data_IF_416544002314
#
_entry.id   IF_416544002314
#
_cell.length_a   1.000
_cell.length_b   1.000
_cell.length_c   1.000
_cell.angle_alpha   90.00
_cell.angle_beta   90.00
_cell.angle_gamma   90.00
#
_symmetry.space_group_name_H-M   'P 1'
#
loop_
_entity.id
_entity.type
_entity.pdbx_description
1 polymer ?
#
# COMPACT_ATOMS: atom_id res chain seq x y z
N UNK A 1 -2.38 -24.88 -5.83
CA UNK A 1 -3.37 -24.18 -5.20
C UNK A 1 -4.55 -24.16 -5.60
N UNK A 2 -4.57 -24.15 -6.66
CA UNK A 2 -6.52 -24.46 -6.74
C UNK A 2 -7.07 -25.61 -6.30
N UNK A 3 -7.97 -26.15 -5.25
CA UNK A 3 -8.13 -26.90 -4.44
C UNK A 3 -8.14 -27.42 -3.06
N UNK A 4 -6.66 -25.98 -2.55
CA UNK A 4 -6.81 -26.06 -1.35
C UNK A 4 -7.57 -25.38 -0.57
N UNK A 5 -8.10 -25.86 0.89
CA UNK A 5 -8.91 -24.77 1.48
C UNK A 5 -8.44 -23.56 2.22
N UNK A 6 -9.30 -22.37 1.69
CA UNK A 6 -8.42 -21.31 2.08
C UNK A 6 -8.63 -20.82 3.52
N UNK A 7 -7.74 -20.48 4.13
CA UNK A 7 -7.80 -20.00 5.11
C UNK A 7 -8.04 -18.25 5.23
N UNK A 8 -9.08 -17.72 5.84
CA UNK A 8 -9.52 -16.16 5.54
C UNK A 8 -8.79 -15.71 6.94
N UNK A 9 -7.50 -14.51 6.64
CA UNK A 9 -7.11 -14.13 7.45
C UNK A 9 -7.76 -12.92 7.75
N UNK A 10 -8.05 -12.11 7.10
CA UNK A 10 -8.90 -10.61 7.04
C UNK A 10 -10.17 -11.07 6.06
N UNK A 11 -11.09 -11.01 6.77
CA UNK A 11 -12.67 -10.63 6.10
C UNK A 11 -13.22 -9.26 5.00
N UNK A 12 -13.78 -9.48 4.77
CA UNK A 12 -14.00 -8.14 3.51
C UNK A 12 -14.98 -7.24 4.79
N UNK A 13 -15.68 -7.28 5.61
CA UNK A 13 -15.87 -6.86 6.46
C UNK A 13 -14.99 -5.96 7.66
N UNK A 14 -13.79 -6.86 7.77
CA UNK A 14 -12.72 -6.30 8.81
C UNK A 14 -12.32 -4.94 8.06
N UNK A 15 -11.52 -5.53 6.47
CA UNK A 15 -11.40 -4.92 5.73
C UNK A 15 -12.05 -3.00 5.81
N UNK A 16 -13.50 -3.35 5.30
CA UNK A 16 -14.19 -2.41 4.90
C UNK A 16 -14.41 -0.98 6.54
N UNK A 17 -14.30 -1.97 7.72
CA UNK A 17 -14.80 -1.37 8.77
C UNK A 17 -13.30 -0.47 9.52
N UNK A 18 -11.78 -1.07 9.03
CA UNK A 18 -10.88 -0.53 9.06
C UNK A 18 -10.19 0.47 7.86
N UNK A 19 -10.51 0.20 6.74
CA UNK A 19 -10.51 1.36 5.87
C UNK A 19 -11.39 3.02 6.22
N UNK A 20 -12.62 2.21 6.60
CA UNK A 20 -13.40 3.42 7.32
C UNK A 20 -12.69 4.24 8.42
N UNK A 21 -12.19 3.37 9.42
CA UNK A 21 -11.55 4.08 10.44
C UNK A 21 -10.12 5.24 10.18
N UNK A 22 -9.48 4.39 9.61
CA UNK A 22 -8.44 4.91 8.43
C UNK A 22 -8.69 6.14 7.84
N UNK A 23 -9.51 6.16 7.18
CA UNK A 23 -10.19 7.60 6.35
C UNK A 23 -10.58 8.81 7.14
N UNK A 24 -11.10 8.09 8.17
CA UNK A 24 -11.48 9.26 9.29
C UNK A 24 -10.25 10.02 9.72
N UNK A 25 -9.37 9.47 10.67
CA UNK A 25 -7.75 9.57 10.77
C UNK A 25 -7.36 10.80 9.93
N UNK A 26 -7.15 10.04 8.56
CA UNK A 26 -6.64 10.78 7.63
C UNK A 26 -7.47 11.96 7.33
N UNK A 27 -8.55 12.23 7.06
CA UNK A 27 -9.91 13.29 6.82
C UNK A 27 -8.93 14.55 7.95
N UNK A 28 -9.22 14.46 9.32
CA UNK A 28 -8.65 15.22 10.00
C UNK A 28 -7.51 15.25 9.86
N UNK A 29 -6.02 14.40 9.86
CA UNK A 29 -4.60 14.77 9.98
C UNK A 29 -4.73 15.92 8.54
N UNK A 30 -5.58 15.75 8.00
CA UNK A 30 -5.16 16.38 6.55
C UNK A 30 -6.31 17.21 6.44
N UNK A 31 -6.99 18.07 7.30
CA UNK A 31 -7.77 19.41 7.58
C UNK A 31 -7.44 20.34 6.75
N UNK A 32 -7.46 21.24 5.95
CA UNK A 32 -7.22 22.30 5.30
C UNK A 32 -5.73 22.16 4.93
N UNK A 33 -5.67 21.21 4.94
CA UNK A 33 -3.93 20.51 3.60
C UNK A 33 -4.57 20.22 2.08
N UNK A 34 -3.49 20.65 1.34
CA UNK A 34 -3.38 20.07 -0.14
C UNK A 34 -3.10 18.35 -0.17
N UNK A 35 -3.87 17.74 0.02
CA UNK A 35 -3.72 15.96 0.57
C UNK A 35 -3.36 15.64 -1.15
N UNK A 36 -2.64 15.17 -1.31
CA UNK A 36 -2.16 14.21 -2.88
C UNK A 36 -2.25 12.33 -2.40
N UNK A 37 -3.19 11.96 -2.86
CA UNK A 37 -3.03 10.40 -2.47
C UNK A 37 -2.77 9.46 -3.78
N UNK A 38 -0.71 9.09 -3.52
CA UNK A 38 -0.63 8.14 -4.21
C UNK A 38 -0.43 6.77 -4.16
N UNK A 39 -0.93 6.14 -4.98
CA UNK A 39 -1.05 4.74 -4.95
C UNK A 39 0.05 3.60 -5.89
N UNK A 40 0.78 3.08 -5.23
CA UNK A 40 1.90 2.57 -6.07
C UNK A 40 1.09 0.81 -6.24
N UNK A 41 1.13 0.87 -8.01
CA UNK A 41 0.73 -0.25 -8.58
C UNK A 41 1.50 -1.27 -8.76
N UNK A 42 1.15 -2.54 -8.39
CA UNK A 42 -0.23 -2.43 -9.01
C UNK A 42 -1.38 -3.02 -7.59
N UNK A 43 -0.34 -3.77 -6.48
CA UNK A 43 -1.61 -4.23 -5.29
C UNK A 43 -2.38 -3.12 -5.11
N UNK A 44 -1.72 -1.90 -4.81
CA UNK A 44 -2.63 -0.91 -3.91
C UNK A 44 -3.83 -0.18 -4.41
N UNK A 45 -4.54 -0.17 -5.74
CA UNK A 45 -5.34 0.11 -6.10
C UNK A 45 -6.84 -0.29 -5.57
N UNK A 46 -7.14 -1.20 -5.35
CA UNK A 46 -7.98 -1.66 -4.54
C UNK A 46 -7.97 -0.62 -3.42
N UNK A 47 -7.44 -1.31 -2.22
CA UNK A 47 -7.18 -0.49 -0.99
C UNK A 47 -6.87 1.08 -1.39
N UNK A 48 -6.46 1.67 -2.24
CA UNK A 48 -6.81 3.07 -2.68
C UNK A 48 -7.90 3.48 -2.86
N UNK A 49 -8.74 2.72 -3.33
CA UNK A 49 -10.45 3.32 -3.83
C UNK A 49 -11.18 3.06 -2.61
N UNK A 50 -10.75 1.88 -1.76
CA UNK A 50 -11.79 2.22 -1.24
C UNK A 50 -11.26 3.21 0.10
N UNK A 51 -9.77 3.30 0.26
CA UNK A 51 -9.74 4.45 0.90
C UNK A 51 -9.68 5.77 0.86
N UNK A 52 -10.01 6.32 -0.16
CA UNK A 52 -9.87 7.91 -0.91
C UNK A 52 -11.61 7.72 -0.95
N UNK A 53 -12.08 6.89 -1.08
CA UNK A 53 -13.67 7.52 -0.70
C UNK A 53 -14.44 7.28 0.77
N UNK A 54 -13.25 6.97 1.95
CA UNK A 54 -13.61 7.16 3.27
C UNK A 54 -13.09 8.98 3.23
N UNK A 55 -12.21 9.25 2.64
CA UNK A 55 -11.68 10.91 2.88
C UNK A 55 -12.70 11.71 2.74
N UNK A 56 -12.70 12.88 3.30
CA UNK A 56 -13.71 14.01 3.68
C UNK A 56 -12.75 15.07 3.33
N UNK A 57 -11.82 15.25 2.94
CA UNK A 57 -11.24 17.06 2.55
C UNK A 57 -10.87 16.31 0.96
N UNK A 58 -10.53 17.23 0.31
CA UNK A 58 -10.65 17.24 -1.16
C UNK A 58 -9.26 16.52 -1.71
N UNK A 59 -9.04 15.30 -2.10
CA UNK A 59 -8.03 14.84 -2.46
C UNK A 59 -7.62 14.55 -4.05
N UNK A 60 -5.74 14.70 -4.33
CA UNK A 60 -5.63 14.87 -5.39
C UNK A 60 -5.46 13.51 -5.68
N UNK A 61 -5.57 12.42 -6.25
CA UNK A 61 -4.94 10.91 -6.87
C UNK A 61 -4.47 10.60 -7.48
N UNK A 62 -3.56 9.74 -7.84
CA UNK A 62 -2.23 9.53 -8.66
C UNK A 62 -1.65 8.04 -8.31
N UNK A 63 -1.03 7.56 -9.66
CA UNK A 63 -0.66 6.28 -9.42
C UNK A 63 0.68 6.24 -9.87
N UNK A 64 2.45 5.54 -9.11
CA UNK A 64 3.33 5.52 -9.75
C UNK A 64 3.62 3.65 -9.48
N UNK A 65 4.05 3.00 -10.77
CA UNK A 65 4.88 1.75 -10.59
C UNK A 65 6.30 1.95 -10.55
N UNK A 66 6.32 1.21 -9.92
CA UNK A 66 8.11 0.83 -9.43
C UNK A 66 8.29 -0.88 -10.37
N UNK A 67 9.05 -1.18 -10.61
CA UNK A 67 10.05 -2.69 -10.67
C UNK A 67 11.19 -2.50 -10.20
N UNK A 68 11.13 -3.37 -8.86
CA UNK A 68 12.39 -4.55 -8.71
C UNK A 68 13.41 -5.28 -9.61
N UNK A 69 14.36 -4.92 -9.73
CA UNK A 69 15.78 -5.52 -10.46
C UNK A 69 15.75 -7.05 -10.01
N UNK A 70 15.35 -8.08 -10.56
CA UNK A 70 15.57 -9.71 -10.71
C UNK A 70 14.63 -10.22 -10.37
N UNK A 71 14.30 -11.13 -10.96
CA UNK A 71 12.85 -11.88 -11.45
C UNK A 71 12.11 -13.13 -10.22
N UNK A 72 12.72 -12.69 -8.61
CA UNK A 72 12.84 -13.68 -7.29
C UNK A 72 11.77 -12.60 -6.20
N UNK A 73 11.22 -13.16 -5.57
CA UNK A 73 10.83 -12.81 -4.46
C UNK A 73 11.25 -12.21 -3.11
N UNK A 74 12.69 -11.78 -3.79
CA UNK A 74 13.71 -11.31 -3.13
C UNK A 74 14.30 -9.76 -3.70
N UNK A 75 13.45 -8.85 -3.48
CA UNK A 75 13.99 -7.35 -3.81
C UNK A 75 15.53 -7.78 -3.79
N UNK A 76 16.05 -6.78 -4.97
CA UNK A 76 18.05 -6.72 -5.36
C UNK A 76 18.14 -5.76 -4.77
N UNK A 77 17.14 -4.55 -3.99
CA UNK A 77 17.78 -3.32 -3.20
C UNK A 77 17.94 -2.25 -4.37
N UNK A 78 17.91 -2.68 -5.75
CA UNK A 78 17.80 -1.61 -6.87
C UNK A 78 16.11 -1.88 -7.54
N UNK A 79 15.74 -0.67 -6.63
CA UNK A 79 14.15 -0.13 -7.53
C UNK A 79 14.14 0.98 -8.16
N UNK A 80 13.40 0.59 -9.68
CA UNK A 80 13.05 1.58 -10.78
C UNK A 80 11.67 2.20 -10.90
N UNK A 81 11.55 2.97 -11.03
CA UNK A 81 10.12 3.76 -11.74
C UNK A 81 10.15 3.32 -12.71
N UNK A 82 8.78 2.87 -13.45
CA UNK A 82 8.77 1.93 -14.48
C UNK A 82 7.53 3.47 -15.17
N UNK A 83 6.54 3.79 -14.30
CA UNK A 83 5.63 4.50 -14.12
C UNK A 83 5.59 5.76 -13.33
N UNK A 84 5.79 6.90 -13.88
CA UNK A 84 6.22 8.25 -12.69
C UNK A 84 4.98 8.50 -12.70
N UNK A 85 4.90 9.82 -11.76
CA UNK A 85 3.64 10.13 -11.68
C UNK A 85 3.69 11.25 -12.68
N UNK A 86 2.55 12.22 -13.45
CA UNK A 86 2.09 13.08 -14.44
C UNK A 86 1.81 14.18 -13.72
N UNK A 87 1.41 14.33 -12.60
CA UNK A 87 1.22 15.46 -12.05
C UNK A 87 2.27 16.14 -11.30
N UNK A 88 1.91 17.64 -11.42
CA UNK A 88 2.91 18.54 -10.41
C UNK A 88 2.06 18.44 -8.63
N UNK A 89 3.10 18.41 -7.98
CA UNK A 89 3.24 17.72 -6.56
C UNK A 89 3.43 19.24 -5.41
N UNK A 90 4.10 20.19 -6.28
CA UNK A 90 5.11 20.83 -5.28
C UNK A 90 4.05 20.97 -4.29
N UNK A 91 4.78 21.06 -2.77
CA UNK A 91 3.70 21.78 -1.76
C UNK A 91 3.03 21.20 -1.17
N UNK A 92 2.15 19.77 -2.22
CA UNK A 92 1.45 19.05 -1.43
C UNK A 92 1.74 18.26 -0.28
N UNK A 93 0.96 17.77 0.78
CA UNK A 93 1.10 16.61 1.35
C UNK A 93 0.76 15.07 0.80
N UNK A 94 2.04 14.87 0.68
CA UNK A 94 1.67 13.34 -0.43
C UNK A 94 1.79 12.27 0.42
N UNK A 95 0.23 11.60 0.47
CA UNK A 95 0.19 10.15 1.04
C UNK A 95 0.40 8.88 0.29
N UNK A 96 1.57 8.48 0.40
CA UNK A 96 2.26 7.17 -0.56
C UNK A 96 1.23 5.82 -0.04
N UNK A 97 0.06 5.35 -0.58
CA UNK A 97 -0.62 3.99 -0.44
C UNK A 97 0.09 2.85 -1.21
N UNK A 98 0.14 1.74 -0.09
CA UNK A 98 0.86 0.30 -0.81
C UNK A 98 -0.39 -0.62 -0.55
N UNK A 99 -0.22 -1.90 -0.39
CA UNK A 99 -0.96 -2.82 -0.21
C UNK A 99 -0.50 -3.53 0.74
N UNK A 100 1.15 -3.64 0.70
CA UNK A 100 2.18 -3.95 1.89
C UNK A 100 3.53 -3.57 2.18
N UNK A 101 3.75 -3.46 2.90
CA UNK A 101 5.37 -3.52 3.18
C UNK A 101 6.04 -4.53 4.05
N UNK A 102 6.64 -5.22 3.89
CA UNK A 102 7.58 -6.31 3.97
C UNK A 102 8.65 -5.69 4.52
N UNK A 103 10.04 -5.96 3.54
CA UNK A 103 11.00 -5.13 3.79
C UNK A 103 11.48 -3.62 3.86
N UNK A 104 10.53 -2.82 3.04
CA UNK A 104 10.37 -2.16 2.88
C UNK A 104 11.58 -0.82 2.58
N UNK A 105 11.78 -1.52 1.19
CA UNK A 105 13.00 -1.38 0.57
C UNK A 105 12.17 -0.35 -0.37
N UNK A 106 11.16 -0.81 -1.22
CA UNK A 106 10.34 -0.59 -2.24
C UNK A 106 9.49 1.14 -1.35
N UNK A 107 9.12 1.14 -0.37
CA UNK A 107 8.40 2.55 0.27
C UNK A 107 9.94 3.17 0.82
N UNK A 108 10.64 3.20 1.01
CA UNK A 108 11.93 3.87 1.28
C UNK A 108 12.50 4.46 -0.05
N UNK A 109 12.47 4.01 -0.74
CA UNK A 109 12.84 3.92 -2.32
C UNK A 109 12.12 5.06 -2.35
N UNK A 110 10.43 5.03 -2.64
CA UNK A 110 9.56 6.14 -3.13
C UNK A 110 9.92 7.42 -2.41
N UNK A 111 9.42 7.06 -0.82
CA UNK A 111 9.23 8.22 -0.24
C UNK A 111 10.68 8.97 -0.45
N UNK A 112 11.47 8.62 -0.57
CA UNK A 112 12.93 9.52 -1.09
C UNK A 112 13.06 10.01 -2.16
N UNK A 113 12.42 9.23 -3.44
CA UNK A 113 12.00 9.55 -4.67
C UNK A 113 11.48 11.21 -4.72
N UNK A 114 10.36 10.84 -4.15
CA UNK A 114 9.49 11.87 -4.35
C UNK A 114 9.78 13.05 -3.82
N UNK A 115 11.15 13.40 -2.78
CA UNK A 115 11.14 14.08 -2.28
C UNK A 115 11.78 15.42 -3.21
N UNK A 116 12.41 15.06 -4.76
CA UNK A 116 12.94 15.86 -5.93
C UNK A 116 11.53 16.59 -6.55
N UNK A 117 10.23 16.52 -5.61
CA UNK A 117 9.44 17.05 -6.24
C UNK A 117 9.18 18.39 -6.00
N UNK A 118 9.63 18.29 -4.17
CA UNK A 118 9.20 19.41 -3.09
C UNK A 118 7.70 19.44 -2.42
N UNK A 119 7.53 18.30 -2.72
CA UNK A 119 6.15 18.14 -1.77
C UNK A 119 6.11 18.95 -0.07
N UNK A 120 4.99 19.16 0.20
CA UNK A 120 5.31 19.34 1.98
C UNK A 120 5.25 18.67 2.96
N UNK A 121 4.75 17.34 2.74
CA UNK A 121 5.29 16.85 3.63
C UNK A 121 4.95 15.08 2.81
N UNK A 122 5.60 14.06 2.89
CA UNK A 122 5.52 12.53 2.65
C UNK A 122 5.49 11.56 3.57
N UNK A 123 4.15 11.02 3.79
CA UNK A 123 3.77 9.96 4.61
C UNK A 123 3.30 8.65 3.93
N UNK A 124 3.36 7.58 4.51
CA UNK A 124 2.57 6.53 4.05
C UNK A 124 1.36 5.66 4.52
N UNK A 125 0.66 5.32 3.87
CA UNK A 125 -0.47 3.93 4.54
C UNK A 125 -0.38 2.95 3.65
N UNK A 126 -0.34 1.86 4.41
CA UNK A 126 -0.42 0.51 4.10
C UNK A 126 -2.06 -0.54 4.27
N UNK A 127 -2.19 -1.39 3.88
CA UNK A 127 -3.01 -2.27 4.46
C UNK A 127 -2.64 -3.39 5.17
N UNK A 128 -1.27 -3.82 4.60
CA UNK A 128 -0.50 -4.97 5.72
C UNK A 128 0.38 -4.64 5.88
N UNK A 129 1.43 -4.46 7.28
CA UNK A 129 2.92 -4.86 7.63
C UNK A 129 2.68 -5.55 8.50
N UNK A 130 4.22 -6.09 7.89
CA UNK A 130 5.44 -7.00 8.31
C UNK A 130 6.41 -6.51 9.06
N UNK A 131 6.19 -5.99 10.14
CA UNK A 131 7.62 -5.48 10.77
C UNK A 131 9.12 -6.67 10.85
N UNK A 132 8.87 -8.03 11.12
CA UNK A 132 9.67 -9.07 11.45
C UNK A 132 10.60 -9.19 10.03
N UNK A 133 9.97 -8.87 9.00
CA UNK A 133 10.72 -8.54 8.02
C UNK A 133 11.66 -7.42 6.84
N UNK A 134 11.33 -6.83 8.04
CA UNK A 134 11.81 -5.41 7.42
C UNK A 134 13.72 -5.10 7.75
N UNK A 135 13.69 -4.67 6.05
CA UNK A 135 15.55 -4.46 5.89
C UNK A 135 16.16 -3.12 6.17
N UNK A 136 15.31 -2.00 6.39
CA UNK A 136 15.76 -0.62 6.28
C UNK A 136 15.32 0.10 7.79
N UNK A 137 15.41 1.63 7.79
CA UNK A 137 14.43 1.92 8.85
C UNK A 137 13.34 2.75 8.67
N UNK A 138 12.04 2.28 8.56
CA UNK A 138 10.56 3.10 8.25
C UNK A 138 9.74 2.55 9.33
N UNK A 139 8.71 2.53 9.25
CA UNK A 139 7.33 2.43 9.70
C UNK A 139 6.34 3.33 9.41
N UNK A 140 5.00 2.34 8.55
CA UNK A 140 4.26 3.16 8.04
C UNK A 140 3.44 4.15 9.15
N UNK A 141 2.90 4.96 8.03
CA UNK A 141 2.49 6.04 9.50
C UNK A 141 0.70 5.86 9.74
N UNK A 142 0.52 5.11 8.66
CA UNK A 142 -0.70 4.54 8.84
C UNK A 142 -0.82 3.36 8.37
N UNK A 143 -1.38 2.32 9.74
CA UNK A 143 -1.21 0.75 8.81
C UNK A 143 -2.86 -0.12 9.11
N UNK A 144 -3.43 -0.53 8.54
CA UNK A 144 -4.60 -1.04 8.66
C UNK A 144 -4.38 -2.72 9.50
N UNK A 145 -3.61 -3.68 9.22
CA UNK A 145 -3.22 -4.48 10.00
C UNK A 145 -1.50 -5.00 10.06
N UNK A 146 -1.25 -5.57 10.88
CA UNK A 146 -0.25 -5.97 11.69
C UNK A 146 -0.21 -7.33 11.47
N UNK A 147 0.47 -8.10 10.36
CA UNK A 147 0.48 -9.83 10.02
C UNK A 147 1.39 -10.41 10.46
N UNK A 148 2.03 -11.76 10.61
CA UNK A 148 2.74 -12.24 10.70
C UNK A 148 3.86 -12.56 9.16
N UNK A 149 4.76 -13.17 9.10
CA UNK A 149 5.30 -13.70 8.14
C UNK A 149 4.88 -14.93 7.50
N UNK A 150 3.64 -14.43 7.10
CA UNK A 150 2.77 -15.66 6.26
C UNK A 150 2.52 -15.06 5.08
N UNK A 151 2.57 -16.50 3.68
CA UNK A 151 2.14 -16.08 2.10
C UNK A 151 0.52 -15.43 2.22
N UNK A 152 0.25 -14.36 1.74
CA UNK A 152 -1.19 -14.16 1.81
C UNK A 152 -1.64 -13.02 0.41
N UNK A 153 -2.72 -13.03 -0.29
CA UNK A 153 -3.53 -12.92 -1.63
C UNK A 153 -4.88 -12.68 -1.23
N UNK A 154 -5.14 -12.11 -2.10
CA UNK A 154 -6.70 -11.30 -2.26
C UNK A 154 -7.03 -9.54 -2.27
N UNK A 155 -7.74 -9.11 -1.91
CA UNK A 155 -7.97 -7.27 -1.69
C UNK A 155 -6.74 -6.74 -2.34
N UNK A 156 -6.30 -7.03 -3.84
CA UNK A 156 -5.43 -6.68 -4.80
C UNK A 156 -4.04 -7.43 -4.43
N UNK A 157 -3.62 -7.99 -3.13
CA UNK A 157 -2.38 -9.26 -3.11
C UNK A 157 -2.91 -10.41 -4.05
N UNK A 158 -1.38 -10.31 -4.52
CA UNK A 158 -1.66 -11.55 -5.67
C UNK A 158 -0.58 -12.87 -5.53
N UNK A 159 -0.90 -14.13 -6.27
CA UNK A 159 0.01 -15.23 -6.56
C UNK A 159 -0.14 -15.53 -8.46
N UNK A 160 1.04 -15.46 -8.43
CA UNK A 160 1.15 -15.17 -10.22
C UNK A 160 0.40 -14.20 -10.81
N UNK A 161 -0.41 -13.98 -11.59
CA UNK A 161 -0.86 -12.67 -12.38
C UNK A 161 -2.75 -12.75 -11.61
N UNK A 162 -3.09 -13.65 -10.44
CA UNK A 162 -4.63 -14.27 -10.25
C UNK A 162 -4.66 -13.52 -8.52
N UNK A 163 -5.93 -13.85 -8.25
CA UNK A 163 -6.20 -13.33 -6.95
C UNK A 163 -6.67 -11.99 -6.13
N UNK A 164 -6.17 -10.99 -7.08
CA UNK A 164 -6.44 -9.48 -6.82
C UNK A 164 -7.55 -9.28 -6.49
N UNK A 165 -8.66 -9.68 -7.16
CA UNK A 165 -10.16 -9.48 -6.89
C UNK A 165 -10.68 -10.10 -6.16
N UNK A 166 -10.24 -10.97 -5.30
CA UNK A 166 -10.91 -11.18 -4.30
C UNK A 166 -11.33 -10.42 -3.11
N UNK A 167 -12.10 -9.91 -2.04
CA UNK A 167 -12.70 -9.27 -1.55
C UNK A 167 -12.40 -9.23 0.00
N UNK A 168 -11.14 -10.41 0.31
CA UNK A 168 -10.43 -10.01 1.43
C UNK A 168 -9.05 -11.17 1.60
N UNK A 169 -8.90 -11.06 2.39
CA UNK A 169 -7.18 -11.75 2.53
C UNK A 169 -7.16 -12.88 3.01
N UNK A 170 -6.43 -13.75 2.47
CA UNK A 170 -6.31 -15.27 2.94
C UNK A 170 -4.88 -15.81 2.41
N UNK A 171 -5.00 -16.95 3.09
CA UNK A 171 -3.84 -17.94 2.54
C UNK A 171 -4.49 -19.11 2.56
N UNK A 172 -3.84 -20.42 1.94
CA UNK A 172 -4.00 -21.69 2.33
C UNK A 172 -3.44 -22.26 3.21
N UNK A 173 -4.38 -22.97 3.68
CA UNK A 173 -4.19 -23.76 4.65
C UNK A 173 -3.02 -24.73 4.73
N UNK A 174 -2.05 -25.03 5.93
CA UNK A 174 -0.93 -25.89 5.36
C UNK A 174 -1.60 -27.33 5.50
N UNK A 175 -0.88 -28.23 4.40
CA UNK A 175 -1.20 -29.94 4.78
C UNK A 175 -0.52 -30.50 6.45
#
# INVERSE_FOLDING_TARGET
>A
MEGRKENILISADEIANKVTEIGKIISEDYKDKKLYVLSLLRGSFIFTADLVRQIKVPVKIGFMATSSYGHGEVSSGNVKVVQDIADDIEGYDVLVVDDIVDSGITMKFVMEYLKKYNPASIKSCVLLDKPERRKVEINPDYCCFTIPDVFVVGYGLNYGDYYRNVPYVFNWEAE
#
